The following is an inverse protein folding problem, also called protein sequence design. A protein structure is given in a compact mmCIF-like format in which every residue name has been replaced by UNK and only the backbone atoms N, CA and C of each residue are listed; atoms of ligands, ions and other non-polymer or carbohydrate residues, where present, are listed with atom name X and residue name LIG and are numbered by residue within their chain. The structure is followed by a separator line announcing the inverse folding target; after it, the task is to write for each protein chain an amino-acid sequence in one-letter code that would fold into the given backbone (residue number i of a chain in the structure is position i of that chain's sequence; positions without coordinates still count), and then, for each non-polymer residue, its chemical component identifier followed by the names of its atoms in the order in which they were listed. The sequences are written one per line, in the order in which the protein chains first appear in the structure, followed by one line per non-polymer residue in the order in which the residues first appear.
data_IF_686777459654
#
_entry.id   IF_686777459654
#
_cell.length_a   1.000
_cell.length_b   1.000
_cell.length_c   1.000
_cell.angle_alpha   90.00
_cell.angle_beta   90.00
_cell.angle_gamma   90.00
#
_symmetry.space_group_name_H-M   'P 1'
#
loop_
_entity.id
_entity.type
_entity.pdbx_description
1 polymer ?
#
# COMPACT_ATOMS: atom_id res chain seq x y z
N UNK A 1 8.53 -16.10 -25.04
CA UNK A 1 8.15 -14.79 -24.35
C UNK A 1 8.08 -14.91 -23.35
N UNK A 2 7.49 -15.03 -22.08
CA UNK A 2 7.40 -14.60 -20.54
C UNK A 2 9.11 -14.41 -20.47
N UNK A 3 10.13 -15.39 -20.63
CA UNK A 3 11.54 -15.06 -20.34
C UNK A 3 12.11 -14.30 -20.82
N UNK A 4 11.84 -13.51 -21.97
CA UNK A 4 12.47 -12.64 -22.65
C UNK A 4 11.65 -11.45 -22.53
N UNK A 5 10.36 -11.00 -22.25
CA UNK A 5 9.76 -9.95 -21.12
C UNK A 5 10.11 -9.46 -20.19
N UNK A 6 10.55 -10.63 -19.43
CA UNK A 6 11.13 -11.00 -17.44
C UNK A 6 12.30 -10.18 -17.94
N UNK A 7 13.16 -11.05 -18.91
CA UNK A 7 14.87 -10.25 -18.20
C UNK A 7 14.57 -8.70 -18.90
N UNK A 8 13.78 -8.40 -19.90
CA UNK A 8 13.69 -7.18 -20.30
C UNK A 8 13.48 -6.15 -19.50
N UNK A 9 12.71 -6.71 -18.38
CA UNK A 9 12.44 -5.55 -17.66
C UNK A 9 12.54 -5.38 -16.14
N UNK A 10 13.26 -6.86 -16.07
CA UNK A 10 14.18 -7.29 -14.84
C UNK A 10 15.78 -6.19 -15.11
N UNK A 11 16.19 -6.15 -16.08
CA UNK A 11 17.45 -5.53 -16.78
C UNK A 11 17.62 -4.37 -16.63
N UNK A 12 16.02 -3.84 -17.22
CA UNK A 12 15.79 -2.35 -17.01
C UNK A 12 15.99 -1.72 -15.64
N UNK A 13 14.69 -2.37 -14.82
CA UNK A 13 14.98 -2.01 -13.32
C UNK A 13 16.30 -1.86 -12.30
N UNK A 14 16.95 -3.16 -12.58
CA UNK A 14 18.12 -3.59 -12.26
C UNK A 14 19.43 -2.55 -12.74
N UNK A 15 19.59 -1.93 -13.88
CA UNK A 15 20.34 -0.87 -14.38
C UNK A 15 20.03 0.39 -13.76
N UNK A 16 18.60 0.97 -13.66
CA UNK A 16 18.06 2.31 -14.15
C UNK A 16 17.19 2.44 -12.82
N UNK A 17 16.82 1.92 -11.61
CA UNK A 17 15.90 1.77 -10.86
C UNK A 17 17.29 2.30 -9.44
N UNK A 18 17.15 3.71 -9.05
CA UNK A 18 17.52 3.89 -8.21
C UNK A 18 16.89 3.68 -6.82
N UNK A 19 18.03 3.89 -5.72
CA UNK A 19 16.66 3.60 -4.08
C UNK A 19 15.86 4.49 -4.06
N UNK A 20 14.47 3.97 -3.60
CA UNK A 20 13.29 5.10 -3.26
C UNK A 20 13.86 6.30 -3.25
N UNK A 21 14.89 6.32 -1.39
CA UNK A 21 14.98 7.52 -1.16
C UNK A 21 15.91 8.41 -1.88
N UNK A 22 16.73 7.90 -2.84
CA UNK A 22 17.70 8.83 -3.86
C UNK A 22 17.19 9.13 -5.09
N UNK A 23 15.41 8.45 -5.26
CA UNK A 23 14.64 9.14 -5.66
C UNK A 23 14.03 10.37 -5.45
N UNK A 24 13.61 10.43 -4.34
CA UNK A 24 13.24 11.55 -3.56
C UNK A 24 13.91 12.65 -3.66
N UNK A 25 14.92 12.90 -3.42
CA UNK A 25 16.08 13.45 -3.75
C UNK A 25 15.92 13.77 -4.88
N UNK A 26 16.31 13.51 -6.00
CA UNK A 26 16.67 13.42 -7.19
C UNK A 26 15.33 14.47 -7.74
N UNK A 27 13.85 14.36 -7.49
CA UNK A 27 12.71 14.25 -7.34
C UNK A 27 12.89 16.18 -6.96
N UNK A 28 13.36 16.11 -5.76
CA UNK A 28 13.33 17.72 -5.26
C UNK A 28 14.39 18.60 -6.27
N UNK A 29 15.40 17.80 -6.14
CA UNK A 29 16.37 18.75 -7.47
C UNK A 29 15.53 18.74 -8.63
N UNK A 30 14.63 18.28 -9.33
CA UNK A 30 13.61 18.25 -10.63
C UNK A 30 12.79 19.54 -10.16
N UNK A 31 12.04 19.43 -9.03
CA UNK A 31 11.04 20.25 -8.94
C UNK A 31 11.58 21.99 -8.70
N UNK A 32 12.75 21.84 -7.92
CA UNK A 32 13.33 23.07 -7.65
C UNK A 32 13.76 23.75 -9.27
N UNK A 33 14.19 22.62 -10.18
CA UNK A 33 14.64 23.16 -11.20
C UNK A 33 13.54 23.52 -12.02
N UNK A 34 12.17 23.02 -12.55
CA UNK A 34 11.30 23.33 -12.71
C UNK A 34 10.73 24.57 -12.51
N UNK A 35 10.62 24.87 -11.09
CA UNK A 35 10.09 26.05 -10.37
C UNK A 35 11.63 27.47 -10.69
N UNK A 36 12.45 26.77 -10.85
CA UNK A 36 13.58 27.93 -11.68
C UNK A 36 13.21 28.33 -13.00
N UNK A 37 12.98 27.83 -13.84
CA UNK A 37 13.17 27.43 -15.37
C UNK A 37 11.72 27.92 -15.68
N UNK A 38 10.31 26.87 -15.03
CA UNK A 38 9.34 27.51 -15.44
C UNK A 38 8.49 28.54 -15.19
N UNK A 39 8.56 28.79 -13.98
CA UNK A 39 7.99 29.90 -13.24
C UNK A 39 8.89 31.03 -12.92
N UNK A 40 10.33 30.67 -13.26
CA UNK A 40 11.27 31.88 -12.81
C UNK A 40 11.64 32.34 -11.23
N UNK A 41 11.34 31.14 -10.43
CA UNK A 41 11.28 31.70 -9.32
C UNK A 41 13.06 31.84 -8.80
N UNK A 42 13.11 32.79 -7.49
CA UNK A 42 14.71 32.73 -7.70
C UNK A 42 15.44 31.31 -6.45
N UNK A 43 16.70 30.70 -7.05
CA UNK A 43 17.05 29.92 -6.02
C UNK A 43 17.15 29.79 -4.24
N UNK A 44 16.85 30.87 -4.26
CA UNK A 44 16.98 31.15 -2.71
C UNK A 44 15.73 30.90 -2.01
N UNK A 45 14.53 31.85 -2.48
CA UNK A 45 12.89 31.44 -2.39
C UNK A 45 12.44 30.01 -2.42
N UNK A 46 12.73 29.37 -3.90
CA UNK A 46 12.85 28.15 -4.16
C UNK A 46 13.08 26.94 -2.83
N UNK A 47 14.64 27.47 -2.20
CA UNK A 47 15.16 26.87 -1.02
C UNK A 47 14.13 27.27 0.44
N UNK A 48 13.42 28.19 0.01
CA UNK A 48 12.58 28.14 1.32
C UNK A 48 11.34 27.89 1.33
N UNK A 49 10.33 27.77 0.03
CA UNK A 49 9.67 27.03 -0.44
C UNK A 49 9.63 25.41 0.25
N UNK A 50 11.00 24.98 -0.13
CA UNK A 50 10.81 23.78 0.34
C UNK A 50 11.44 23.55 1.72
N UNK A 51 11.79 24.14 2.33
CA UNK A 51 12.72 23.79 3.87
C UNK A 51 11.36 24.21 4.87
N UNK A 52 10.31 25.39 4.25
CA UNK A 52 9.20 25.98 4.91
C UNK A 52 8.37 24.40 4.84
N UNK A 53 7.83 23.81 3.46
CA UNK A 53 7.24 23.21 3.90
C UNK A 53 7.78 21.25 3.83
N UNK A 54 8.65 21.13 4.39
CA UNK A 54 9.16 19.88 4.93
C UNK A 54 8.91 19.10 5.98
N UNK A 55 8.06 19.60 6.73
CA UNK A 55 7.44 19.28 8.12
C UNK A 55 5.96 19.01 7.76
N UNK A 56 5.19 19.47 6.64
CA UNK A 56 4.05 20.00 6.76
C UNK A 56 2.77 18.36 6.68
N UNK A 57 3.88 17.47 6.44
CA UNK A 57 3.22 16.18 6.61
C UNK A 57 3.41 15.27 7.45
N UNK A 58 3.93 15.56 8.53
CA UNK A 58 4.38 14.90 9.58
C UNK A 58 3.03 14.38 10.46
N UNK A 59 1.75 14.93 10.23
CA UNK A 59 1.02 13.70 10.99
C UNK A 59 0.58 12.69 10.04
N UNK A 60 0.64 13.21 9.08
CA UNK A 60 -0.13 12.12 7.70
C UNK A 60 1.81 10.99 7.79
N UNK A 61 2.64 11.43 7.71
CA UNK A 61 3.48 10.32 8.21
C UNK A 61 3.31 9.48 9.08
N UNK A 62 3.16 9.88 10.12
CA UNK A 62 2.88 9.05 11.62
C UNK A 62 1.98 8.38 11.20
N UNK A 63 0.71 8.53 10.79
CA UNK A 63 -0.28 7.82 10.39
C UNK A 63 -0.35 6.96 9.39
N UNK A 64 0.90 6.53 8.35
CA UNK A 64 1.23 5.36 7.24
C UNK A 64 2.05 4.52 8.05
N UNK A 65 3.07 5.17 9.05
CA UNK A 65 3.85 4.54 9.57
C UNK A 65 3.10 3.46 10.64
N UNK A 66 2.47 3.92 11.69
CA UNK A 66 1.11 3.11 12.23
C UNK A 66 0.44 1.96 11.81
N UNK A 67 0.06 2.61 10.25
CA UNK A 67 -0.77 1.48 9.49
C UNK A 67 -0.06 0.39 9.32
N UNK A 68 1.33 0.66 9.30
CA UNK A 68 2.29 -0.30 8.05
C UNK A 68 2.69 -1.51 9.33
N UNK A 69 2.82 -0.77 10.69
CA UNK A 69 3.77 -1.28 11.41
C UNK A 69 2.27 -2.05 12.38
N UNK A 70 1.63 -1.64 12.67
CA UNK A 70 0.73 -1.93 13.56
C UNK A 70 -0.36 -3.21 12.45
N UNK A 71 -0.25 -3.02 11.27
CA UNK A 71 -0.29 -4.05 10.18
C UNK A 71 0.35 -5.78 10.40
N UNK A 72 1.60 -5.07 10.20
CA UNK A 72 2.27 -6.20 10.57
C UNK A 72 2.47 -6.97 12.09
N UNK A 73 2.19 -6.03 12.85
CA UNK A 73 1.98 -6.79 14.15
C UNK A 73 0.96 -7.69 14.23
N UNK A 74 -0.12 -7.05 13.53
CA UNK A 74 -1.78 -8.55 13.66
C UNK A 74 -1.37 -9.49 12.28
N UNK A 75 -0.55 -8.96 11.52
CA UNK A 75 -0.62 -10.27 10.64
C UNK A 75 0.54 -11.52 11.40
N UNK A 76 0.89 -10.86 12.51
CA UNK A 76 2.22 -11.70 12.99
C UNK A 76 1.34 -12.74 14.11
N UNK A 77 -0.15 -12.03 14.59
CA UNK A 77 -0.39 -12.84 15.90
C UNK A 77 -0.78 -14.39 15.92
N UNK A 78 -0.81 -14.73 17.07
CA UNK A 78 -1.47 -16.37 16.68
C UNK A 78 -2.90 -16.90 16.81
N UNK A 79 -3.51 -15.58 17.04
CA UNK A 79 -4.91 -16.29 16.18
C UNK A 79 -5.02 -16.09 14.57
N UNK A 80 -4.52 -15.29 14.15
CA UNK A 80 -4.20 -14.91 12.77
C UNK A 80 -3.02 -16.39 11.89
N UNK A 81 -2.14 -16.57 12.73
CA UNK A 81 -1.34 -17.50 12.55
C UNK A 81 -2.25 -19.22 12.34
N UNK A 82 -2.82 -19.09 12.89
CA UNK A 82 -3.54 -20.35 13.38
C UNK A 82 -4.66 -20.45 12.53
N UNK A 83 -5.55 -19.00 12.29
CA UNK A 83 -6.24 -19.21 11.32
C UNK A 83 -5.61 -19.43 9.65
N UNK A 84 -5.00 -18.91 9.43
CA UNK A 84 -3.88 -18.99 8.00
C UNK A 84 -3.47 -20.52 8.20
N UNK A 85 -3.31 -20.97 8.53
CA UNK A 85 -2.92 -22.54 8.86
C UNK A 85 -4.16 -23.83 8.54
N UNK A 86 -5.09 -23.27 9.28
CA UNK A 86 -6.82 -23.97 8.88
C UNK A 86 -6.69 -23.45 7.66
N UNK A 87 -6.69 -22.76 6.96
CA UNK A 87 -7.04 -22.37 5.63
C UNK A 87 -6.61 -23.10 4.50
N UNK A 88 -4.99 -22.96 4.81
CA UNK A 88 -3.69 -23.43 4.36
C UNK A 88 -3.99 -24.92 4.01
N UNK A 89 -4.17 -25.45 5.23
CA UNK A 89 -4.48 -27.52 5.69
C UNK A 89 -5.66 -27.88 4.48
N UNK A 90 -6.47 -27.03 4.17
CA UNK A 90 -7.57 -27.38 3.20
C UNK A 90 -7.31 -27.62 1.71
N UNK A 91 -6.56 -26.93 1.51
CA UNK A 91 -5.76 -26.93 0.35
C UNK A 91 -4.88 -27.54 -0.56
N UNK A 92 -5.38 -28.48 -1.41
CA UNK A 92 -4.33 -29.79 -2.14
C UNK A 92 -4.08 -29.48 -3.50
N UNK A 93 -3.90 -28.54 -4.26
CA UNK A 93 -4.31 -27.92 -6.18
C UNK A 93 -3.67 -26.91 -6.03
N UNK A 94 -2.83 -27.17 -6.91
CA UNK A 94 -1.80 -26.13 -7.71
C UNK A 94 -2.12 -24.75 -7.90
N UNK A 95 -3.45 -24.88 -8.64
CA UNK A 95 -4.33 -23.39 -9.20
C UNK A 95 -4.83 -23.27 -8.01
N UNK A 96 -5.60 -23.76 -7.11
CA UNK A 96 -5.88 -23.56 -5.88
C UNK A 96 -5.10 -22.48 -4.60
N UNK A 97 -3.97 -23.45 -4.61
CA UNK A 97 -3.15 -22.67 -3.98
C UNK A 97 -2.81 -21.11 -4.82
N UNK A 98 -2.73 -21.14 -6.01
CA UNK A 98 -2.81 -19.56 -6.23
C UNK A 98 -3.77 -18.75 -5.86
N UNK A 99 -4.91 -19.09 -6.25
CA UNK A 99 -6.00 -18.89 -6.13
C UNK A 99 -6.25 -18.26 -4.24
N UNK A 100 -5.97 -18.91 -3.61
CA UNK A 100 -6.34 -18.96 -1.82
C UNK A 100 -4.87 -17.90 -1.41
N UNK A 101 -4.01 -17.60 -2.42
CA UNK A 101 -2.73 -16.82 -1.77
C UNK A 101 -3.17 -15.32 -2.60
N UNK A 102 -3.58 -15.06 -3.58
CA UNK A 102 -4.11 -13.72 -3.94
C UNK A 102 -4.90 -13.86 -3.27
N UNK A 103 -6.49 -14.33 -3.33
CA UNK A 103 -7.34 -13.91 -2.07
C UNK A 103 -7.12 -13.51 -0.47
N UNK A 104 -5.90 -14.25 0.28
CA UNK A 104 -5.60 -13.96 1.52
C UNK A 104 -4.94 -12.25 1.16
N UNK A 105 -3.76 -12.17 0.25
CA UNK A 105 -3.59 -10.68 0.27
C UNK A 105 -4.17 -9.50 -0.10
N UNK A 106 -4.94 -10.08 -1.03
CA UNK A 106 -6.37 -8.69 -1.80
C UNK A 106 -7.24 -8.49 -0.61
N UNK A 107 -7.90 -9.97 0.16
CA UNK A 107 -8.74 -9.74 1.12
C UNK A 107 -8.01 -8.72 2.14
N UNK A 108 -6.91 -9.19 2.70
CA UNK A 108 -5.93 -8.48 3.62
C UNK A 108 -5.77 -6.77 3.26
N UNK A 109 -5.49 -6.63 1.91
CA UNK A 109 -5.10 -5.50 1.55
C UNK A 109 -6.66 -4.38 1.63
N UNK A 110 -7.77 -5.18 1.66
CA UNK A 110 -9.31 -4.34 1.40
C UNK A 110 -9.02 -3.80 3.33
N UNK A 111 -9.10 -5.12 3.71
CA UNK A 111 -8.52 -4.82 5.14
C UNK A 111 -7.77 -3.59 5.65
N UNK A 112 -6.68 -3.99 5.86
CA UNK A 112 -5.41 -3.19 5.97
C UNK A 112 -4.48 -2.90 5.25
N UNK A 113 -3.74 -2.42 4.43
CA UNK A 113 -2.88 -2.64 3.30
C UNK A 113 -1.35 -3.02 3.75
N UNK A 114 -1.23 -2.54 4.91
CA UNK A 114 0.04 -3.01 5.68
C UNK A 114 -0.26 -5.06 6.26
N UNK A 115 -1.19 -4.94 6.20
CA UNK A 115 -1.51 -6.20 6.86
C UNK A 115 -1.54 -7.32 5.68
N UNK A 116 -2.26 -7.08 4.56
CA UNK A 116 -2.49 -7.74 3.19
C UNK A 116 -1.09 -7.69 2.55
N UNK A 117 0.03 -7.27 2.86
CA UNK A 117 1.03 -6.86 2.28
C UNK A 117 1.82 -8.04 2.58
N UNK A 118 1.97 -8.34 3.87
CA UNK A 118 2.52 -9.03 5.00
C UNK A 118 2.22 -10.95 5.09
N UNK A 119 0.73 -10.32 4.79
CA UNK A 119 -0.29 -11.78 4.77
C UNK A 119 -0.28 -12.91 3.52
N UNK A 120 -0.10 -11.65 2.80
CA UNK A 120 -0.32 -12.13 1.24
C UNK A 120 1.15 -13.10 0.98
N UNK A 121 2.50 -12.60 1.41
CA UNK A 121 3.53 -13.49 1.57
C UNK A 121 3.34 -14.45 2.30
N UNK A 122 2.78 -14.73 3.64
CA UNK A 122 3.00 -15.46 4.77
C UNK A 122 2.06 -16.84 3.81
N UNK A 123 0.79 -16.92 3.54
CA UNK A 123 0.22 -17.85 2.78
C UNK A 123 0.67 -18.01 1.60
N UNK A 124 1.23 -17.24 0.62
CA UNK A 124 2.26 -18.09 -0.60
C UNK A 124 3.07 -19.14 0.16
N UNK A 125 3.75 -18.25 0.81
CA UNK A 125 5.20 -19.39 1.70
C UNK A 125 4.66 -21.04 2.22
N UNK A 126 3.06 -20.64 3.31
CA UNK A 126 2.86 -21.94 3.59
C UNK A 126 2.21 -22.76 2.48
N UNK A 127 1.29 -22.04 1.42
CA UNK A 127 1.43 -22.74 0.74
C UNK A 127 1.85 -23.95 -0.13
N UNK A 128 2.69 -23.02 -0.90
CA UNK A 128 4.28 -23.76 -1.55
C UNK A 128 4.56 -25.16 -0.92
N UNK A 129 4.81 -24.75 0.65
CA UNK A 129 5.13 -26.20 1.19
C UNK A 129 4.29 -27.31 1.56
N UNK A 130 3.22 -26.71 1.32
CA UNK A 130 1.99 -27.34 1.56
C UNK A 130 1.88 -28.64 0.42
N UNK A 131 1.57 -27.64 -0.99
CA UNK A 131 0.86 -28.49 -2.11
C UNK A 131 2.09 -28.11 -3.03
N UNK A 132 2.75 -30.10 -3.36
CA UNK A 132 3.55 -30.20 -4.36
C UNK A 132 2.68 -29.90 -5.63
N UNK A 133 3.68 -29.70 -6.81
CA UNK A 133 3.67 -28.87 -7.85
C UNK A 133 3.64 -27.79 -8.18
N UNK A 134 3.03 -26.71 -6.94
CA UNK A 134 3.14 -25.26 -6.72
C UNK A 134 4.42 -24.68 -7.35
N UNK A 135 4.22 -23.84 -8.89
CA UNK A 135 5.12 -22.97 -9.12
C UNK A 135 5.72 -21.53 -7.85
N UNK A 136 6.81 -21.76 -7.28
CA UNK A 136 6.93 -20.83 -6.33
C UNK A 136 6.84 -19.61 -6.69
N UNK A 137 7.51 -19.09 -7.74
CA UNK A 137 8.09 -17.64 -8.06
C UNK A 137 6.31 -17.30 -8.60
N UNK A 138 5.49 -17.95 -8.87
CA UNK A 138 4.08 -17.28 -9.50
C UNK A 138 3.31 -17.30 -7.85
N UNK A 139 3.06 -18.18 -6.99
CA UNK A 139 2.65 -18.26 -5.68
C UNK A 139 2.97 -16.81 -4.94
N UNK A 140 4.04 -16.60 -4.86
CA UNK A 140 4.89 -15.21 -4.24
C UNK A 140 4.17 -14.17 -5.15
N UNK A 141 3.94 -14.20 -6.68
CA UNK A 141 3.83 -12.65 -7.39
C UNK A 141 2.36 -12.91 -6.99
N UNK A 142 1.38 -14.34 -7.01
CA UNK A 142 0.27 -13.66 -6.62
C UNK A 142 -0.63 -13.62 -5.36
N UNK A 143 0.33 -13.86 -4.25
CA UNK A 143 -0.06 -13.28 -2.97
C UNK A 143 -0.02 -11.80 -3.23
N UNK A 144 1.13 -12.05 -3.26
CA UNK A 144 1.75 -10.34 -3.39
C UNK A 144 0.64 -9.22 -4.81
N UNK A 145 0.51 -9.72 -5.41
CA UNK A 145 -0.40 -9.15 -6.52
C UNK A 145 -2.08 -8.40 -5.58
N UNK A 146 -2.27 -8.91 -4.60
CA UNK A 146 -3.80 -8.79 -4.16
C UNK A 146 -3.78 -7.14 -3.50
N UNK A 147 -2.38 -6.85 -3.35
CA UNK A 147 -1.78 -5.61 -3.03
C UNK A 147 -2.47 -4.60 -3.55
N UNK A 148 -2.66 -4.92 -5.21
CA UNK A 148 -3.57 -4.31 -5.94
C UNK A 148 -4.59 -3.73 -5.53
N UNK A 149 -5.46 -3.99 -4.60
CA UNK A 149 -6.49 -3.49 -4.54
C UNK A 149 -6.50 -2.48 -2.76
N UNK A 150 -5.30 -2.63 -2.75
CA UNK A 150 -5.39 -1.95 -1.20
C UNK A 150 -5.70 -0.21 -1.21
N UNK A 151 -5.63 0.31 -2.83
CA UNK A 151 -6.42 1.70 -2.81
C UNK A 151 -7.75 1.37 -2.98
N UNK A 152 -8.73 0.25 -2.60
CA UNK A 152 -9.57 0.31 -3.00
C UNK A 152 -10.52 -0.35 -1.26
N UNK A 153 -9.21 -0.59 -0.81
CA UNK A 153 -9.92 -1.10 0.89
C UNK A 153 -10.33 0.27 1.71
N UNK A 154 -10.69 -0.01 3.26
CA UNK A 154 -11.04 0.72 4.54
C UNK A 154 -9.36 1.23 4.50
N UNK A 155 -8.27 0.86 4.61
CA UNK A 155 -6.92 2.05 4.47
C UNK A 155 -6.59 2.65 3.48
N UNK A 156 -7.00 2.40 2.60
CA UNK A 156 -6.56 3.00 0.69
C UNK A 156 -6.14 4.67 1.39
N UNK A 157 -5.00 4.72 1.15
CA UNK A 157 -4.24 5.76 1.56
C UNK A 157 -5.21 7.37 1.04
N UNK A 158 -5.01 7.68 -0.09
CA UNK A 158 -6.17 9.25 -1.06
C UNK A 158 -7.14 8.97 -0.11
N UNK A 159 -8.33 7.98 -0.28
CA UNK A 159 -9.62 8.14 0.00
C UNK A 159 -9.88 8.12 1.80
N UNK A 160 -9.03 7.62 2.59
CA UNK A 160 -8.93 7.53 3.43
C UNK A 160 -8.44 9.08 3.97
N UNK A 161 -7.21 9.82 3.57
CA UNK A 161 -6.48 10.83 3.81
C UNK A 161 -7.70 11.56 3.76
N UNK A 162 -8.50 12.15 2.81
CA UNK A 162 -9.02 13.12 2.15
C UNK A 162 -10.71 12.63 2.55
N UNK A 163 -10.46 11.87 4.06
CA UNK A 163 -12.31 11.69 4.49
C UNK A 163 -11.95 12.01 6.31
N UNK A 164 -10.41 12.27 6.11
CA UNK A 164 -9.40 12.66 7.66
C UNK A 164 -10.02 13.97 7.45
N UNK A 165 -10.35 15.11 8.83
CA UNK A 165 -10.21 16.32 9.51
C UNK A 165 -8.74 16.82 9.72
N UNK A 166 -8.04 17.37 8.92
CA UNK A 166 -7.14 18.14 8.86
C UNK A 166 -5.77 17.97 8.09
N UNK A 167 -6.87 17.52 6.72
CA UNK A 167 -6.10 16.91 5.62
C UNK A 167 -5.55 18.09 4.81
N UNK A 168 -4.04 18.13 4.09
CA UNK A 168 -3.78 18.81 3.70
C UNK A 168 -4.34 20.09 2.50
N UNK A 169 -5.51 19.36 2.00
CA UNK A 169 -6.44 19.61 0.86
C UNK A 169 -7.59 20.12 1.40
N UNK A 170 -7.96 19.98 2.73
CA UNK A 170 -8.97 20.24 3.55
C UNK A 170 -9.96 21.91 2.85
N UNK A 171 -9.16 23.01 2.82
CA UNK A 171 -9.85 24.04 2.78
C UNK A 171 -10.02 24.47 1.02
N UNK A 172 -9.15 23.40 0.25
CA UNK A 172 -9.51 23.36 -1.17
C UNK A 172 -10.61 22.35 -1.96
N UNK A 173 -10.91 20.90 -0.86
CA UNK A 173 -11.93 20.08 -1.13
C UNK A 173 -12.73 19.78 -0.23
N UNK A 174 -12.90 20.37 0.37
CA UNK A 174 -13.71 19.69 1.50
C UNK A 174 -13.33 18.32 2.02
N UNK A 175 -13.86 17.74 2.86
CA UNK A 175 -14.01 16.53 3.35
C UNK A 175 -15.01 15.49 2.25
N UNK A 176 -14.34 14.59 1.85
CA UNK A 176 -14.48 13.77 1.00
C UNK A 176 -15.07 12.43 1.57
N UNK A 177 -16.49 11.62 1.97
CA UNK A 177 -16.72 10.84 2.29
C UNK A 177 -16.30 9.62 1.70
N UNK A 178 -16.62 8.25 2.41
CA UNK A 178 -15.75 7.05 1.79
C UNK A 178 -17.43 6.73 0.87
N UNK A 179 -18.28 6.64 0.97
CA UNK A 179 -19.71 6.65 0.55
C UNK A 179 -19.55 7.42 -0.76
N UNK A 180 -18.65 8.24 -1.22
CA UNK A 180 -18.39 8.95 -2.78
C UNK A 180 -17.60 8.19 -2.96
N UNK A 181 -16.30 7.30 -2.67
CA UNK A 181 -15.06 6.86 -2.66
C UNK A 181 -15.12 5.38 -3.13
N UNK A 182 -14.44 4.60 -1.72
CA UNK A 182 -14.47 3.11 -1.95
C UNK A 182 -15.62 2.71 -2.05
N UNK A 183 -16.98 3.36 -0.65
CA UNK A 183 -18.13 2.55 -1.15
C UNK A 183 -18.84 2.61 -2.50
N UNK A 184 -18.18 3.68 -3.55
CA UNK A 184 -19.23 4.22 -4.17
C UNK A 184 -19.35 2.87 -5.17
N UNK A 185 -20.70 3.00 -5.80
CA UNK A 185 -21.23 1.52 -6.98
C UNK A 185 -20.01 1.15 -7.66
N UNK A 186 -19.58 2.47 -8.66
CA UNK A 186 -18.28 1.94 -9.51
C UNK A 186 -17.39 1.59 -9.02
N UNK A 187 -16.76 1.92 -7.74
CA UNK A 187 -15.76 1.08 -7.19
C UNK A 187 -15.83 -0.31 -5.92
N UNK A 188 -17.14 -0.37 -5.72
CA UNK A 188 -17.70 -1.73 -4.95
C UNK A 188 -17.55 -2.47 -6.54
N UNK A 189 -17.85 -2.35 -7.94
CA UNK A 189 -17.89 -3.27 -8.66
C UNK A 189 -16.55 -3.46 -9.54
N UNK A 190 -15.91 -2.55 -9.05
CA UNK A 190 -14.14 -2.61 -10.09
C UNK A 190 -13.69 -3.75 -8.62
N UNK A 191 -13.87 -3.36 -7.45
CA UNK A 191 -13.15 -4.28 -6.18
C UNK A 191 -13.70 -5.31 -6.23
N UNK A 192 -14.94 -5.78 -6.59
CA UNK A 192 -15.51 -7.27 -7.12
C UNK A 192 -14.88 -7.97 -8.46
N UNK A 193 -14.60 -6.85 -9.84
CA UNK A 193 -14.35 -7.60 -10.30
C UNK A 193 -12.82 -7.90 -10.45
N UNK A 194 -11.91 -7.17 -9.38
CA UNK A 194 -10.48 -8.06 -9.12
C UNK A 194 -10.44 -8.57 -8.52
N UNK A 195 -10.80 -9.10 -7.22
CA UNK A 195 -11.45 -9.98 -6.16
C UNK A 195 -11.85 -11.29 -6.99
N UNK A 196 -12.89 -11.09 -7.65
CA UNK A 196 -13.12 -11.90 -8.75
C UNK A 196 -12.18 -12.60 -9.77
N UNK A 197 -11.73 -11.78 -10.65
CA UNK A 197 -10.70 -12.01 -11.87
C UNK A 197 -9.21 -11.93 -11.40
N UNK A 198 -8.45 -11.31 -10.44
CA UNK A 198 -7.58 -11.30 -10.80
C UNK A 198 -6.36 -12.81 -9.91
N UNK A 199 -7.43 -13.67 -9.05
CA UNK A 199 -6.83 -14.78 -8.76
C UNK A 199 -6.95 -15.79 -9.68
N UNK A 200 -8.34 -15.67 -10.45
CA UNK A 200 -8.38 -16.62 -12.00
C UNK A 200 -7.23 -16.36 -12.59
N UNK A 201 -7.06 -15.07 -12.93
CA UNK A 201 -6.26 -14.77 -13.75
C UNK A 201 -4.58 -15.17 -13.76
N UNK A 202 -4.25 -14.84 -12.00
CA UNK A 202 -3.15 -15.31 -11.66
C UNK A 202 -2.82 -17.09 -11.53
N UNK A 203 -4.09 -17.76 -11.48
CA UNK A 203 -4.25 -18.93 -11.63
C UNK A 203 -3.89 -20.30 -12.63
N UNK A 204 -4.33 -18.93 -14.28
CA UNK A 204 -4.06 -19.71 -15.40
C UNK A 204 -2.82 -19.07 -16.10
N UNK A 205 -1.72 -18.41 -15.17
CA UNK A 205 -0.40 -18.00 -15.14
C UNK A 205 0.52 -19.50 -14.69
N UNK A 206 -0.35 -20.50 -14.37
CA UNK A 206 0.56 -21.66 -13.96
C UNK A 206 1.57 -22.54 -14.61
N UNK A 207 2.82 -22.56 -14.34
CA UNK A 207 3.11 -23.24 -15.73
C UNK A 207 2.49 -25.13 -16.15
N UNK A 208 2.03 -25.33 -17.64
CA UNK A 208 1.21 -26.66 -17.98
C UNK A 208 2.01 -27.62 -17.61
N UNK A 209 3.77 -27.65 -17.81
CA UNK A 209 4.49 -28.77 -18.25
C UNK A 209 5.76 -28.78 -16.88
N UNK A 210 5.91 -30.07 -16.08
CA UNK A 210 6.00 -30.27 -15.08
C UNK A 210 8.10 -29.59 -14.90
N UNK A 211 8.27 -29.66 -15.96
CA UNK A 211 10.13 -29.13 -16.03
C UNK A 211 9.94 -27.80 -15.78
N UNK A 212 8.97 -26.97 -16.05
CA UNK A 212 8.99 -25.71 -15.61
C UNK A 212 8.49 -25.29 -14.34
N UNK A 213 8.51 -26.16 -13.82
CA UNK A 213 7.46 -26.14 -12.43
C UNK A 213 8.76 -26.06 -11.47
N UNK A 214 9.20 -24.59 -11.11
CA UNK A 214 10.04 -24.54 -9.76
C UNK A 214 9.15 -24.57 -8.27
N UNK A 215 9.51 -25.39 -7.66
CA UNK A 215 9.10 -25.94 -6.15
C UNK A 215 9.74 -25.14 -4.84
N UNK A 216 9.34 -24.48 -4.07
CA UNK A 216 10.14 -23.95 -2.63
C UNK A 216 11.31 -24.86 -2.20
N UNK A 217 12.27 -24.14 -2.22
CA UNK A 217 12.96 -25.01 -1.01
C UNK A 217 13.20 -25.08 0.03
N UNK A 218 12.43 -26.00 0.57
CA UNK A 218 12.19 -26.32 2.41
C UNK A 218 13.37 -25.69 3.22
N UNK A 219 14.53 -25.86 2.85
CA UNK A 219 15.93 -25.87 3.55
C UNK A 219 16.11 -24.43 3.90
N UNK A 220 15.27 -23.61 2.66
CA UNK A 220 15.68 -21.86 2.49
C UNK A 220 15.17 -21.28 4.12
N UNK A 221 14.12 -22.04 4.44
CA UNK A 221 13.42 -21.04 5.20
C UNK A 221 12.89 -21.62 6.20
N UNK A 222 13.44 -21.27 7.70
CA UNK A 222 13.14 -21.71 8.71
C UNK A 222 12.71 -20.16 9.15
N UNK A 223 11.42 -20.50 9.57
CA UNK A 223 10.68 -19.11 10.40
C UNK A 223 11.59 -19.56 11.68
N UNK A 224 12.30 -17.86 11.71
CA UNK A 224 12.71 -17.31 13.12
C UNK A 224 10.89 -17.21 13.69
N UNK A 225 11.06 -17.61 15.44
CA UNK A 225 10.28 -17.95 15.86
C UNK A 225 10.60 -16.68 16.64
N UNK A 226 9.95 -15.88 16.84
CA UNK A 226 10.23 -15.13 18.07
C UNK A 226 9.83 -15.35 19.30
N UNK A 227 10.89 -15.54 20.45
CA UNK A 227 10.86 -16.13 21.43
C UNK A 227 10.05 -14.80 22.87
N UNK A 228 8.84 -15.53 22.55
CA UNK A 228 8.39 -14.71 23.41
C UNK A 228 8.27 -14.96 25.42
N UNK A 229 9.32 -15.81 25.55
CA UNK A 229 9.64 -15.93 26.77
C UNK A 229 10.74 -14.52 27.32
N UNK A 230 10.77 -14.85 29.14
CA UNK A 230 11.38 -13.95 29.30
C UNK A 230 12.50 -14.52 29.10
N UNK A 231 13.61 -13.47 29.58
CA UNK A 231 15.13 -13.58 29.70
C UNK A 231 15.32 -14.07 30.95
N UNK A 232 16.72 -14.51 30.97
CA UNK A 232 16.73 -15.29 32.32
C UNK A 232 16.94 -14.19 33.76
N UNK A 233 17.65 -12.92 33.47
CA UNK A 233 17.85 -12.17 33.96
C UNK A 233 16.29 -11.21 34.19
N UNK A 234 15.45 -11.10 34.00
CA UNK A 234 14.11 -10.66 34.11
C UNK A 234 13.28 -11.50 34.96
N UNK A 235 13.61 -12.61 35.36
CA UNK A 235 12.53 -13.40 36.22
C UNK A 235 12.34 -12.59 37.57
N UNK A 236 10.99 -12.38 38.00
CA UNK A 236 10.59 -12.05 39.30
C UNK A 236 10.58 -10.52 39.74
N UNK A 237 10.80 -10.28 38.65
CA UNK A 237 10.95 -8.45 38.98
C UNK A 237 9.30 -8.25 39.02
N UNK A 238 8.95 -6.79 39.34
CA UNK A 238 7.38 -6.41 39.54
C UNK A 238 7.72 -6.18 38.07
N UNK A 239 8.16 -5.23 37.14
CA UNK A 239 8.35 -4.78 35.88
C UNK A 239 7.85 -5.97 35.00
N UNK A 240 8.88 -6.85 35.25
CA UNK A 240 8.72 -8.44 34.40
C UNK A 240 7.42 -8.98 34.48
N UNK A 241 6.26 -8.84 36.04
CA UNK A 241 5.29 -9.13 35.71
C UNK A 241 4.40 -8.70 35.48
N UNK A 242 4.64 -7.30 35.50
CA UNK A 242 3.35 -6.47 34.68
C UNK A 242 3.54 -6.67 33.13
N UNK A 243 4.73 -6.24 32.40
CA UNK A 243 5.34 -6.37 31.04
C UNK A 243 4.71 -7.85 30.71
N UNK A 244 4.64 -8.77 31.45
CA UNK A 244 3.79 -10.14 30.65
C UNK A 244 2.25 -10.29 31.20
N UNK A 245 1.63 -9.68 31.97
CA UNK A 245 0.50 -9.30 32.11
C UNK A 245 -0.58 -9.51 30.88
N UNK A 246 -1.15 -10.87 30.72
CA UNK A 246 -2.08 -10.67 29.68
C UNK A 246 -3.25 -9.63 30.61
N UNK A 247 -3.67 -9.55 31.85
CA UNK A 247 -4.57 -8.60 32.36
C UNK A 247 -4.13 -7.42 31.67
N UNK A 248 -2.94 -6.68 31.77
CA UNK A 248 -2.85 -5.66 31.49
C UNK A 248 -3.43 -5.23 29.69
N UNK A 249 -2.92 -5.83 29.17
CA UNK A 249 -3.30 -5.86 27.60
C UNK A 249 -4.57 -5.94 27.40
N UNK A 250 -4.90 -7.04 27.95
CA UNK A 250 -6.75 -7.28 27.79
C UNK A 250 -7.45 -5.57 28.24
N UNK A 251 -7.11 -5.61 29.18
CA UNK A 251 -7.75 -4.10 30.15
C UNK A 251 -7.53 -3.19 29.08
N UNK A 252 -6.53 -2.76 28.68
CA UNK A 252 -6.11 -1.69 27.55
C UNK A 252 -6.97 -2.14 26.33
N UNK A 253 -6.60 -3.06 25.76
CA UNK A 253 -7.03 -3.78 24.43
C UNK A 253 -8.68 -3.73 24.77
N UNK A 254 -9.00 -3.87 25.62
CA UNK A 254 -10.87 -3.81 26.25
C UNK A 254 -11.10 -2.62 25.85
N UNK A 255 -10.53 -1.37 26.49
CA UNK A 255 -11.24 -0.01 26.54
C UNK A 255 -10.39 0.62 25.24
N UNK A 256 -9.80 0.45 24.49
CA UNK A 256 -9.81 0.61 22.77
C UNK A 256 -11.05 0.49 21.97
N UNK A 257 -11.01 -0.87 21.89
CA UNK A 257 -12.35 -1.78 21.11
C UNK A 257 -13.70 -0.63 22.25
N UNK A 258 -13.72 -0.86 23.28
CA UNK A 258 -15.05 0.29 23.50
C UNK A 258 -14.99 1.40 23.51
N UNK A 259 -13.88 2.27 22.99
CA UNK A 259 -13.79 3.73 22.41
C UNK A 259 -14.40 3.65 20.68
N UNK A 260 -13.80 3.02 20.11
CA UNK A 260 -14.06 2.42 18.86
C UNK A 260 -16.03 2.07 18.43
N UNK A 261 -16.47 1.25 19.56
CA UNK A 261 -17.73 1.24 19.82
C UNK A 261 -18.59 2.63 19.48
N UNK A 262 -18.26 3.28 20.71
CA UNK A 262 -18.75 4.85 20.84
C UNK A 262 -18.39 5.70 19.98
N UNK A 263 -17.64 5.55 19.03
CA UNK A 263 -16.94 6.46 18.07
C UNK A 263 -18.35 6.14 17.24
N UNK A 264 -18.70 5.10 16.96
CA UNK A 264 -19.30 5.14 15.92
C UNK A 264 -20.94 4.90 16.24
N UNK A 265 -21.33 4.80 17.52
CA UNK A 265 -22.69 4.61 18.17
C UNK A 265 -22.97 6.29 17.73
N UNK A 266 -21.48 7.32 18.31
CA UNK A 266 -22.20 8.73 18.28
C UNK A 266 -22.47 9.13 16.95
N UNK A 267 -22.09 8.13 15.67
CA UNK A 267 -21.91 8.72 14.15
C UNK A 267 -20.53 8.77 14.22
N UNK A 268 -19.64 8.53 14.48
CA UNK A 268 -18.19 8.67 14.20
C UNK A 268 -17.89 8.11 12.82
N UNK A 269 -17.37 8.87 11.58
CA UNK A 269 -17.04 7.87 10.51
C UNK A 269 -15.28 7.32 10.96
N UNK A 270 -15.52 6.37 9.90
CA UNK A 270 -14.05 5.97 9.12
C UNK A 270 -13.02 7.18 9.07
N UNK A 271 -12.12 7.04 9.44
CA UNK A 271 -10.70 8.12 9.07
C UNK A 271 -9.39 6.87 9.60
N UNK A 272 -8.24 8.00 9.06
CA UNK A 272 -6.52 7.23 9.38
C UNK A 272 -6.87 7.19 10.69
N UNK A 273 -6.94 7.92 11.87
CA UNK A 273 -6.81 7.49 13.19
C UNK A 273 -7.63 6.42 13.40
N UNK A 274 -8.81 6.43 13.24
CA UNK A 274 -9.78 5.40 14.10
C UNK A 274 -9.04 3.99 13.20
N UNK A 275 -9.14 3.93 11.95
CA UNK A 275 -8.33 2.78 11.50
C UNK A 275 -6.97 1.95 12.42
N UNK A 276 -6.06 2.87 12.46
CA UNK A 276 -4.98 3.03 13.32
C UNK A 276 -5.38 2.76 14.49
N UNK A 277 -6.00 3.30 15.91
CA UNK A 277 -6.10 2.78 17.14
C UNK A 277 -6.91 1.89 16.37
N UNK A 278 -7.66 0.95 15.69
CA UNK A 278 -8.26 -0.24 15.80
C UNK A 278 -7.17 -1.44 15.49
N UNK A 279 -6.56 -1.07 14.65
CA UNK A 279 -5.05 -2.08 14.59
C UNK A 279 -4.32 -2.45 15.82
N UNK A 280 -3.99 -0.78 16.35
CA UNK A 280 -3.17 -1.08 17.79
C UNK A 280 -3.68 -1.57 18.86
N UNK A 281 -4.87 -1.41 18.95
CA UNK A 281 -5.52 -2.44 20.27
C UNK A 281 -6.16 -3.89 20.07
N UNK A 282 -6.72 -4.09 18.94
CA UNK A 282 -6.81 -5.61 18.41
C UNK A 282 -5.32 -6.14 18.59
N UNK A 283 -3.97 -5.54 17.94
CA UNK A 283 -3.03 -6.12 17.90
C UNK A 283 -2.45 -6.79 19.36
N UNK A 284 -2.77 -5.64 20.39
CA UNK A 284 -2.43 -6.11 21.90
C UNK A 284 -3.48 -7.08 22.37
N UNK A 285 -4.76 -6.67 22.14
CA UNK A 285 -5.27 -7.87 22.45
C UNK A 285 -5.61 -9.21 21.97
N UNK A 286 -5.34 -9.51 20.91
CA UNK A 286 -4.86 -10.63 20.43
C UNK A 286 -3.65 -11.33 20.56
N UNK A 287 -2.16 -10.58 20.96
CA UNK A 287 -1.09 -10.62 21.74
C UNK A 287 -0.84 -11.49 23.24
N UNK A 288 -2.08 -10.46 23.85
CA UNK A 288 -2.37 -10.25 25.45
C UNK A 288 -1.83 -9.79 26.35
N UNK A 289 -0.13 -9.73 26.16
CA UNK A 289 0.92 -9.53 27.01
C UNK A 289 1.56 -8.11 26.16
N UNK A 290 1.73 -7.26 26.82
CA UNK A 290 2.23 -6.06 26.52
C UNK A 290 3.73 -6.28 25.55
N UNK A 291 4.89 -6.88 26.21
CA UNK A 291 5.62 -7.37 26.39
C UNK A 291 5.83 -7.73 24.09
N UNK A 292 4.93 -8.42 24.16
CA UNK A 292 4.84 -9.82 22.73
C UNK A 292 4.37 -8.59 21.66
N UNK A 293 3.45 -7.53 22.08
CA UNK A 293 2.91 -6.28 21.19
C UNK A 293 4.86 -5.69 20.61
N UNK A 294 5.37 -5.13 22.07
CA UNK A 294 6.66 -5.06 21.88
C UNK A 294 7.75 -5.56 20.81
N UNK A 295 7.74 -6.57 21.42
CA UNK A 295 8.80 -7.51 20.43
C UNK A 295 8.38 -7.62 19.09
N UNK A 296 7.50 -7.77 18.40
CA UNK A 296 6.88 -7.42 17.11
C UNK A 296 6.62 -6.42 16.58
N UNK A 297 6.75 -5.58 17.06
CA UNK A 297 6.39 -3.93 16.78
C UNK A 297 8.31 -3.81 16.23
N UNK A 298 9.05 -4.48 16.88
CA UNK A 298 10.28 -3.80 16.85
C UNK A 298 11.09 -4.03 15.49
N UNK A 299 10.40 -5.79 15.03
CA UNK A 299 10.66 -5.95 13.92
C UNK A 299 10.09 -5.33 12.41
N UNK A 300 8.55 -4.82 12.82
CA UNK A 300 7.84 -4.16 11.95
C UNK A 300 8.00 -2.49 11.68
N UNK A 301 9.31 -2.40 12.67
CA UNK A 301 9.86 -1.16 12.58
C UNK A 301 10.70 -0.71 11.35
N UNK A 302 11.67 -1.97 10.70
CA UNK A 302 12.03 -2.51 10.07
C UNK A 302 11.65 -1.64 8.87
N UNK A 303 10.27 -2.31 8.46
CA UNK A 303 9.34 -2.10 7.30
C UNK A 303 9.06 -0.72 7.18
N UNK A 304 8.84 0.75 7.67
CA UNK A 304 8.67 1.55 7.74
C UNK A 304 9.76 2.66 7.27
N UNK A 305 11.04 2.20 7.68
CA UNK A 305 11.85 3.21 7.70
C UNK A 305 11.80 3.62 6.36
N UNK A 306 11.69 3.59 5.03
CA UNK A 306 11.37 4.63 3.84
C UNK A 306 10.67 5.42 4.01
N UNK A 307 9.28 5.14 4.87
CA UNK A 307 7.88 5.75 4.84
C UNK A 307 8.69 7.13 5.77
N UNK A 308 9.26 6.86 6.71
CA UNK A 308 9.83 8.32 7.97
C UNK A 308 10.70 8.95 6.87
N UNK A 309 11.93 8.12 6.51
CA UNK A 309 12.70 8.68 5.62
C UNK A 309 12.28 9.78 4.04
N UNK A 310 11.52 9.23 3.61
CA UNK A 310 10.99 10.06 2.55
C UNK A 310 9.55 10.82 2.55
N UNK A 311 9.02 10.85 3.76
CA UNK A 311 7.69 11.63 3.49
C UNK A 311 7.67 13.03 3.84
N UNK A 312 8.73 13.69 3.93
CA UNK A 312 9.35 15.04 4.90
C UNK A 312 9.79 15.48 3.38
N UNK A 313 10.75 14.89 2.57
CA UNK A 313 11.01 15.54 1.37
C UNK A 313 9.82 15.43 0.22
N UNK A 314 8.60 14.64 0.16
CA UNK A 314 7.78 14.85 -0.44
C UNK A 314 6.66 15.99 -0.30
N UNK A 315 6.77 16.42 1.00
CA UNK A 315 6.17 17.55 1.70
C UNK A 315 7.28 18.69 1.14
N UNK A 316 8.56 18.47 1.47
CA UNK A 316 9.35 19.77 0.78
C UNK A 316 9.08 19.67 -1.01
N UNK A 317 8.92 18.84 -1.44
CA UNK A 317 8.74 18.93 -3.10
C UNK A 317 7.57 19.91 -3.04
N UNK A 318 6.34 19.25 -2.41
CA UNK A 318 5.38 19.55 -2.73
C UNK A 318 4.92 21.92 -2.26
N UNK A 319 5.59 21.82 -1.01
CA UNK A 319 5.90 23.06 -0.78
C UNK A 319 6.73 23.97 -2.20
N UNK A 320 7.66 23.55 -2.89
CA UNK A 320 8.16 24.30 -3.92
C UNK A 320 6.92 24.17 -5.35
N UNK A 321 6.07 23.25 -5.25
CA UNK A 321 5.05 22.84 -6.49
C UNK A 321 3.81 24.40 -5.79
N UNK A 322 3.60 24.52 -4.46
CA UNK A 322 2.67 25.33 -4.01
C UNK A 322 3.23 26.63 -4.51
N UNK A 323 4.45 26.48 -3.50
CA UNK A 323 5.12 28.27 -3.58
C UNK A 323 4.98 28.74 -4.95
N UNK A 324 6.08 28.13 -5.82
CA UNK A 324 6.26 28.42 -7.38
C UNK A 324 5.23 28.56 -8.07
N UNK A 325 3.94 28.14 -7.61
CA UNK A 325 2.54 27.98 -8.84
C UNK A 325 3.00 27.17 -9.62
N UNK A 326 3.92 26.25 -9.69
CA UNK A 326 3.51 25.39 -10.72
C UNK A 326 2.75 23.89 -10.78
N UNK A 327 2.10 24.43 -9.23
CA UNK A 327 0.46 22.93 -9.71
C UNK A 327 0.10 24.14 -10.54
N UNK A 328 0.21 24.90 -10.87
CA UNK A 328 -1.31 25.80 -11.78
C UNK A 328 -0.60 25.17 -13.23
N UNK A 329 0.51 25.62 -13.36
CA UNK A 329 1.47 25.07 -14.41
C UNK A 329 0.67 23.39 -15.43
N UNK A 330 1.14 22.77 -13.83
CA UNK A 330 0.96 21.17 -14.63
C UNK A 330 -0.39 20.86 -14.32
N UNK A 331 -1.10 21.60 -13.91
CA UNK A 331 -2.89 21.58 -13.88
C UNK A 331 -3.32 21.94 -15.48
N UNK A 332 -2.95 23.26 -15.69
CA UNK A 332 -3.09 23.20 -17.44
C UNK A 332 -2.65 22.13 -18.48
N UNK A 333 -1.31 21.80 -18.04
CA UNK A 333 -0.76 21.00 -19.02
C UNK A 333 -2.19 19.86 -19.30
N UNK A 334 -2.93 19.20 -18.03
CA UNK A 334 -4.08 18.38 -18.17
C UNK A 334 -4.94 18.50 -18.42
N UNK A 335 -5.92 19.96 -18.22
CA UNK A 335 -6.80 20.45 -18.76
C UNK A 335 -6.59 21.17 -20.53
N UNK A 336 -6.04 21.43 -20.79
CA UNK A 336 -5.69 21.49 -22.06
C UNK A 336 -5.84 20.27 -23.29
N UNK A 337 -5.70 19.07 -22.83
CA UNK A 337 -6.39 17.88 -23.71
C UNK A 337 -7.36 16.88 -23.04
N UNK A 338 -7.78 17.00 -22.03
CA UNK A 338 -8.88 16.56 -21.13
C UNK A 338 -10.50 17.00 -21.02
N UNK A 339 -11.41 16.30 -20.72
CA UNK A 339 -12.88 16.93 -20.51
C UNK A 339 -12.63 15.93 -18.97
N UNK A 340 -14.01 16.48 -18.55
CA UNK A 340 -14.61 16.13 -16.92
C UNK A 340 -14.78 14.84 -17.21
N UNK A 341 -15.15 14.54 -18.74
CA UNK A 341 -15.56 12.73 -18.27
C UNK A 341 -14.23 12.19 -18.50
N UNK A 342 -13.38 12.64 -19.04
CA UNK A 342 -12.08 11.68 -19.09
C UNK A 342 -10.55 11.97 -18.15
N UNK A 343 -11.03 13.24 -17.52
CA UNK A 343 -9.62 13.37 -16.36
C UNK A 343 -9.52 12.33 -15.55
N UNK A 344 -10.50 11.80 -14.99
CA UNK A 344 -10.05 10.62 -13.68
C UNK A 344 -9.16 9.75 -14.45
N UNK A 345 -9.63 9.42 -16.03
CA UNK A 345 -8.66 8.16 -16.64
C UNK A 345 -7.07 8.68 -16.80
N UNK A 346 -6.96 9.59 -16.89
CA UNK A 346 -5.83 10.70 -17.40
C UNK A 346 -4.65 10.89 -16.12
N UNK A 347 -5.66 11.25 -14.92
CA UNK A 347 -5.17 11.23 -13.15
C UNK A 347 -4.67 9.75 -12.94
N UNK A 348 -5.30 8.99 -12.74
CA UNK A 348 -4.93 7.11 -13.50
C UNK A 348 -3.54 6.77 -13.83
N UNK A 349 -3.71 6.91 -15.42
CA UNK A 349 -2.59 6.90 -16.17
C UNK A 349 -1.11 7.45 -15.52
N UNK A 350 -1.51 9.32 -15.64
CA UNK A 350 -0.48 9.80 -14.74
C UNK A 350 0.01 9.55 -13.31
N UNK A 351 -0.82 9.39 -12.53
CA UNK A 351 -0.56 8.44 -11.45
C UNK A 351 0.69 7.15 -11.76
N UNK A 352 0.14 6.22 -12.40
CA UNK A 352 1.08 5.00 -12.23
C UNK A 352 2.16 5.07 -12.76
N UNK A 353 2.38 6.34 -13.98
CA UNK A 353 3.81 6.86 -13.93
C UNK A 353 4.43 7.50 -12.97
N UNK A 354 3.76 8.46 -12.05
CA UNK A 354 4.39 9.14 -11.09
C UNK A 354 4.52 8.35 -9.87
N UNK A 355 4.12 6.78 -9.86
CA UNK A 355 4.51 5.67 -8.14
C UNK A 355 6.08 5.48 -8.91
N UNK A 356 6.36 5.59 -9.78
CA UNK A 356 8.11 4.72 -9.94
C UNK A 356 8.74 5.72 -9.68
N UNK A 357 8.33 6.92 -9.27
CA UNK A 357 9.13 8.20 -8.71
C UNK A 357 8.82 8.17 -7.43
N UNK A 358 7.74 8.19 -7.11
CA UNK A 358 7.31 8.30 -5.38
C UNK A 358 6.31 6.94 -5.07
N UNK A 359 7.19 6.08 -4.81
CA UNK A 359 6.38 4.97 -5.03
C UNK A 359 5.74 4.33 -3.37
N UNK A 360 4.87 5.10 -3.26
CA UNK A 360 3.81 5.53 -2.22
C UNK A 360 2.39 6.32 -1.81
N UNK A 361 1.74 5.92 -2.52
CA UNK A 361 -0.04 6.86 -2.16
C UNK A 361 0.27 8.02 -1.92
N UNK A 362 0.43 7.79 -0.34
CA UNK A 362 0.64 8.73 0.26
C UNK A 362 1.74 9.91 -0.02
N UNK A 363 3.23 9.83 -0.37
CA UNK A 363 3.29 10.39 -0.92
C UNK A 363 3.31 11.23 -2.49
N UNK A 364 3.23 10.21 -2.86
CA UNK A 364 2.46 10.46 -4.54
C UNK A 364 1.12 11.34 -3.90
N UNK A 365 0.36 11.02 -3.52
CA UNK A 365 -1.20 12.15 -2.62
C UNK A 365 -0.22 13.82 -2.90
N UNK A 366 0.39 13.59 -2.25
CA UNK A 366 1.25 14.64 -1.67
C UNK A 366 1.71 16.25 -3.01
N UNK A 367 2.29 15.05 -3.75
CA UNK A 367 2.83 15.79 -4.95
C UNK A 367 1.89 15.97 -5.80
N UNK A 368 1.07 14.91 -6.58
CA UNK A 368 0.21 14.78 -7.92
C UNK A 368 -1.16 15.09 -7.37
N UNK A 369 -1.77 15.07 -5.98
CA UNK A 369 -2.98 15.77 -5.72
C UNK A 369 -3.26 17.74 -5.63
N UNK A 370 -2.50 17.67 -5.28
CA UNK A 370 -2.65 19.36 -5.64
C UNK A 370 -3.11 19.82 -7.00
N UNK A 371 -2.43 19.15 -8.13
CA UNK A 371 -2.25 19.06 -9.83
C UNK A 371 -3.74 18.61 -10.22
N UNK A 372 -3.81 17.56 -9.61
CA UNK A 372 -5.35 16.71 -9.95
C UNK A 372 -6.56 17.40 -9.36
N UNK A 373 -6.54 17.81 -8.41
CA UNK A 373 -7.65 18.54 -7.63
C UNK A 373 -7.84 19.91 -8.59
N UNK A 374 -6.90 20.70 -9.12
CA UNK A 374 -6.90 21.82 -9.59
C UNK A 374 -7.44 22.02 -11.02
N UNK A 375 -7.02 21.08 -11.94
CA UNK A 375 -7.37 20.26 -13.20
C UNK A 375 -8.74 20.27 -13.07
N UNK A 376 -8.87 19.61 -12.07
CA UNK A 376 -10.72 18.85 -11.99
C UNK A 376 -11.13 19.98 -11.26
N UNK A 377 -11.16 21.06 -10.54
CA UNK A 377 -12.03 22.25 -10.37
C UNK A 377 -12.25 23.23 -11.71
N UNK A 378 -11.03 23.15 -12.56
CA UNK A 378 -10.98 24.18 -13.71
C UNK A 378 -11.94 23.74 -15.10
N UNK A 379 -12.05 22.00 -14.69
CA UNK A 379 -12.58 21.59 -15.99
C UNK A 379 -14.44 21.30 -15.54
N UNK A 380 -14.54 21.33 -14.37
CA UNK A 380 -15.96 20.43 -13.56
C UNK A 380 -15.53 19.47 -13.41
N UNK A 381 -14.56 18.58 -13.21
CA UNK A 381 -14.74 17.08 -13.25
C UNK A 381 -15.35 16.62 -11.43
N UNK A 382 -15.51 15.77 -11.56
CA UNK A 382 -15.75 15.13 -10.04
C UNK A 382 -14.12 14.88 -9.17
N UNK A 383 -13.86 15.42 -8.17
CA UNK A 383 -13.10 15.45 -7.11
C UNK A 383 -12.83 13.82 -6.56
N UNK A 384 -13.54 13.19 -6.16
CA UNK A 384 -14.00 11.49 -6.00
C UNK A 384 -13.35 10.63 -6.89
N UNK A 385 -13.87 11.26 -7.77
CA UNK A 385 -13.50 10.16 -9.16
C UNK A 385 -11.90 10.34 -9.61
N UNK A 386 -11.50 11.89 -9.69
CA UNK A 386 -9.59 12.21 -9.64
C UNK A 386 -9.29 11.52 -8.49
N UNK A 387 -9.31 11.90 -7.51
CA UNK A 387 -8.94 11.26 -6.57
C UNK A 387 -8.62 9.55 -6.15
N UNK A 388 -9.77 9.21 -6.52
CA UNK A 388 -10.06 7.44 -6.67
C UNK A 388 -8.97 6.77 -7.87
N UNK A 389 -8.90 7.87 -8.80
CA UNK A 389 -8.00 7.47 -10.02
C UNK A 389 -6.26 7.51 -9.47
N UNK A 390 -5.84 8.93 -9.06
CA UNK A 390 -4.61 8.66 -8.28
C UNK A 390 -4.31 7.47 -7.26
N UNK A 391 -5.38 7.27 -6.85
CA UNK A 391 -5.48 5.91 -5.81
C UNK A 391 -4.69 4.59 -6.25
N UNK A 392 -5.94 4.76 -7.51
CA UNK A 392 -5.91 3.09 -8.40
C UNK A 392 -4.39 3.42 -9.25
N UNK A 393 -4.26 4.12 -9.89
CA UNK A 393 -2.83 4.35 -10.22
C UNK A 393 -1.61 3.82 -9.89
N UNK A 394 -1.80 4.43 -8.91
CA UNK A 394 -0.59 4.15 -7.69
C UNK A 394 -0.68 2.30 -7.30
N UNK A 395 -1.93 2.44 -7.12
CA UNK A 395 -1.92 0.33 -6.46
C UNK A 395 -1.78 0.14 -7.60
N UNK A 396 -2.13 0.37 -9.09
CA UNK A 396 -2.05 -0.06 -10.53
C UNK A 396 -0.22 -0.81 -10.99
N UNK A 397 0.76 0.41 -10.90
CA UNK A 397 1.94 0.91 -10.76
C UNK A 397 2.88 -0.18 -9.66
N UNK A 398 2.65 -0.67 -8.17
CA UNK A 398 2.75 -1.24 -7.32
C UNK A 398 3.34 -2.91 -7.83
N UNK A 399 2.37 -3.25 -8.93
CA UNK A 399 3.20 -4.46 -9.77
C UNK A 399 4.60 -4.27 -10.24
N UNK A 400 4.78 -3.62 -10.83
CA UNK A 400 5.78 -3.72 -11.58
C UNK A 400 7.56 -2.66 -10.73
N UNK A 401 6.79 -1.58 -9.86
CA UNK A 401 7.33 -0.95 -9.02
C UNK A 401 7.59 -1.48 -7.85
N UNK A 402 9.34 -1.83 -7.09
CA UNK A 402 9.69 -2.83 -6.65
C UNK A 402 9.75 -2.53 -5.09
N UNK A 403 9.48 -1.46 -4.35
CA UNK A 403 9.59 -0.81 -2.98
C UNK A 403 9.06 -2.09 -2.14
N UNK A 404 7.37 -2.17 -2.67
CA UNK A 404 6.66 -2.96 -1.85
C UNK A 404 6.76 -4.52 -1.82
N UNK A 405 7.57 -4.34 -3.27
CA UNK A 405 7.86 -6.17 -3.27
C UNK A 405 8.42 -6.44 -2.55
N UNK A 406 10.06 -5.77 -2.96
CA UNK A 406 11.29 -6.06 -1.50
C UNK A 406 11.05 -7.23 -0.21
N UNK A 407 10.18 -6.14 0.31
CA UNK A 407 10.02 -7.31 1.82
C UNK A 407 9.51 -8.35 1.84
N UNK A 408 8.64 -8.50 0.69
CA UNK A 408 7.97 -10.12 0.23
C UNK A 408 9.05 -11.00 -0.43
N UNK A 409 9.54 -10.51 -0.92
CA UNK A 409 10.88 -11.15 -1.84
C UNK A 409 12.37 -11.27 -0.68
N UNK A 410 12.40 -10.52 0.25
CA UNK A 410 13.49 -10.64 1.43
C UNK A 410 12.92 -11.89 2.11
N UNK A 411 11.11 -11.82 2.48
CA UNK A 411 10.49 -13.04 3.30
C UNK A 411 10.96 -14.74 2.94
N UNK A 412 10.71 -14.23 0.99
CA UNK A 412 10.57 -15.37 0.16
C UNK A 412 11.77 -16.54 0.13
N UNK A 413 13.23 -15.40 -0.37
CA UNK A 413 14.40 -15.87 -0.51
C UNK A 413 14.42 -15.68 -1.87
N UNK A 414 13.76 -15.17 -2.73
CA UNK A 414 13.50 -14.83 -3.95
C UNK A 414 13.58 -13.52 -4.95
N UNK A 415 14.49 -13.46 -5.76
CA UNK A 415 14.82 -12.12 -6.45
C UNK A 415 13.91 -11.68 -7.45
N UNK A 416 13.61 -10.31 -7.38
CA UNK A 416 12.50 -9.79 -8.46
C UNK A 416 12.95 -10.02 -9.77
N UNK A 417 14.03 -10.40 -9.99
CA UNK A 417 13.87 -10.68 -11.83
C UNK A 417 13.01 -12.54 -11.89
N UNK A 418 12.76 -13.07 -10.39
CA UNK A 418 12.34 -14.50 -10.71
C UNK A 418 10.75 -14.22 -10.64
N UNK A 419 10.11 -13.17 -10.45
CA UNK A 419 8.62 -13.20 -10.23
C UNK A 419 8.45 -11.56 -11.21
N UNK A 420 8.98 -10.82 -11.65
CA UNK A 420 8.80 -9.53 -12.57
C UNK A 420 8.24 -10.08 -13.81
N UNK A 421 8.24 -11.18 -14.28
CA UNK A 421 7.64 -11.54 -15.41
C UNK A 421 6.19 -11.96 -15.44
N UNK A 422 5.91 -12.21 -14.23
CA UNK A 422 4.53 -12.49 -13.77
C UNK A 422 3.23 -11.24 -13.55
N UNK A 423 4.10 -10.49 -12.43
CA UNK A 423 4.04 -9.50 -12.39
C UNK A 423 3.69 -7.84 -13.51
N UNK A 424 4.34 -8.47 -14.60
CA UNK A 424 3.91 -7.55 -15.65
C UNK A 424 2.62 -7.70 -16.41
N UNK A 425 2.59 -9.49 -16.60
CA UNK A 425 1.04 -9.98 -17.01
C UNK A 425 0.12 -9.71 -16.28
N UNK A 426 0.58 -9.43 -14.80
CA UNK A 426 -0.67 -8.95 -14.02
C UNK A 426 -1.40 -7.74 -13.95
N UNK A 427 -0.40 -6.65 -14.00
CA UNK A 427 0.13 -5.21 -14.57
C UNK A 427 -1.00 -4.80 -15.70
N UNK A 428 -0.98 -5.78 -16.59
CA UNK A 428 -1.44 -5.52 -18.23
C UNK A 428 -3.04 -6.02 -17.29
N UNK A 429 -3.24 -6.92 -17.36
CA UNK A 429 -4.68 -7.29 -16.61
C UNK A 429 -5.48 -6.26 -16.08
N UNK A 430 -4.71 -5.78 -14.80
CA UNK A 430 -5.31 -4.72 -13.71
C UNK A 430 -5.45 -3.62 -14.73
N UNK A 431 -4.71 -3.38 -15.79
CA UNK A 431 -4.73 -1.74 -16.31
C UNK A 431 -5.76 -1.96 -17.55
N UNK A 432 -6.12 -2.92 -17.99
CA UNK A 432 -7.69 -3.27 -18.62
C UNK A 432 -8.86 -3.08 -17.34
N UNK A 433 -8.55 -3.77 -16.30
CA UNK A 433 -9.83 -3.71 -15.71
C UNK A 433 -10.05 -2.22 -15.21
N UNK A 434 -8.94 -1.98 -14.55
CA UNK A 434 -8.93 -0.18 -14.20
C UNK A 434 -9.09 0.71 -14.64
N UNK A 435 -9.02 0.64 -16.16
CA UNK A 435 -8.89 1.64 -17.22
C UNK A 435 -10.44 1.91 -17.69
N UNK A 436 -11.04 0.41 -17.66
CA UNK A 436 -12.38 0.40 -18.08
C UNK A 436 -13.46 1.15 -16.89
N UNK A 437 -12.65 0.58 -15.36
CA UNK A 437 -13.67 1.41 -14.87
C UNK A 437 -13.86 3.14 -14.52
N UNK A 438 -12.09 3.66 -15.22
CA UNK A 438 -12.66 4.70 -14.84
C UNK A 438 -12.96 5.79 -16.24
N UNK A 439 -12.90 5.01 -17.05
CA UNK A 439 -13.33 5.39 -18.17
C UNK A 439 -15.35 5.21 -18.56
N UNK A 440 -15.55 4.00 -17.71
CA UNK A 440 -17.02 3.86 -17.42
C UNK A 440 -17.66 4.97 -16.87
N UNK A 441 -17.20 5.15 -15.32
CA UNK A 441 -17.12 5.87 -14.42
C UNK A 441 -17.69 7.31 -15.20
N UNK A 442 -16.51 8.15 -15.30
CA UNK A 442 -16.64 9.20 -16.20
C UNK A 442 -17.70 9.53 -17.08
N UNK A 443 -17.96 8.65 -17.89
CA UNK A 443 -18.69 8.71 -18.61
C UNK A 443 -20.75 8.78 -18.59
N UNK A 444 -20.43 7.55 -17.40
CA UNK A 444 -21.69 7.02 -17.33
C UNK A 444 -22.32 7.46 -15.77
N UNK A 445 -21.18 8.26 -14.98
CA UNK A 445 -21.78 8.62 -13.80
C UNK A 445 -21.65 7.48 -12.42
#
# INVERSE_FOLDING_TARGET
MLNATTSFFTNLMNKYLADSFTIAILLTFLAGLLAMTIEGTGFMETTEYWGSGFWDLLAFTMQMVVILAAGYVLAKTPVVDRTLNRMVAKVNRPRTAIIVATLAGGIGSLLNWGFGLVVGGIVAGKLARQVKGVHYPLIIAAGYSGFSLYGLGLSGTVPVLISTSGHFLEESIGLVPLSETIFSLPMLLTTLTVLVTLPLFNSLLHPKKKEDIIEINKELHVEETISLEPGEDEKGTLASKLNHSKIVGYVIGVLGLLYIIMHFVNGGSIDLNIVNFALIFLGILLLGAPIYYVKILHEGVKTVSGIILQYPFYAGIMGILVGSGLVVTFSGWFVSFSSAANLPFWSMVSAYFINILAPSGGGQWAIQGPIMVEAAKTIGSSIQQTSMAVMVGDAWNNMVQPFWILPVLALSGLKLKDVMGYMVLIMFWLGIVFSSAFLLWGYFG
#
